data_IF_858256253513
#
_entry.id   IF_858256253513
#
_cell.length_a   1.000
_cell.length_b   1.000
_cell.length_c   1.000
_cell.angle_alpha   90.00
_cell.angle_beta   90.00
_cell.angle_gamma   90.00
#
_symmetry.space_group_name_H-M   'P 1'
#
loop_
_entity.id
_entity.type
_entity.pdbx_description
1 polymer ?
#
# COMPACT_ATOMS: atom_id res chain seq x y z
N UNK A 1 -4.21 18.98 2.15
CA UNK A 1 -2.91 18.15 1.42
C UNK A 1 -2.81 17.32 1.59
N UNK A 2 -3.27 15.88 1.18
CA UNK A 2 -2.93 14.29 1.38
C UNK A 2 -1.90 14.03 1.36
N UNK A 3 -0.49 13.68 2.13
CA UNK A 3 0.34 13.38 1.91
C UNK A 3 0.14 11.74 1.38
N UNK A 4 1.67 11.42 1.15
CA UNK A 4 1.98 9.82 1.05
C UNK A 4 1.92 9.31 2.56
N UNK A 5 1.79 7.75 2.79
CA UNK A 5 1.77 6.87 4.11
C UNK A 5 3.20 6.67 4.45
N UNK A 6 3.95 7.24 5.47
CA UNK A 6 5.23 6.92 5.81
C UNK A 6 5.70 5.89 5.68
N UNK A 7 6.62 5.48 5.27
CA UNK A 7 7.61 4.54 5.08
C UNK A 7 7.53 3.35 6.19
N UNK A 8 7.90 4.04 7.27
CA UNK A 8 7.67 3.28 8.55
C UNK A 8 6.31 2.48 8.81
N UNK A 9 4.98 3.24 8.28
CA UNK A 9 3.68 2.58 8.60
C UNK A 9 3.37 1.51 7.38
N UNK A 10 4.33 1.21 6.08
CA UNK A 10 3.95 0.03 6.00
C UNK A 10 5.18 -0.98 6.63
N UNK A 11 6.10 -1.22 7.36
CA UNK A 11 6.91 -2.07 8.23
C UNK A 11 5.78 -3.16 8.65
N UNK A 12 6.47 -4.12 8.64
CA UNK A 12 5.54 -5.63 9.17
C UNK A 12 4.95 -5.16 11.00
N UNK A 13 6.23 -4.39 11.73
CA UNK A 13 6.29 -4.29 12.67
C UNK A 13 4.64 -2.93 13.17
N UNK A 14 5.11 -2.36 12.30
CA UNK A 14 3.77 -1.09 12.38
C UNK A 14 2.83 -1.96 12.37
N UNK A 15 2.53 -2.60 11.52
CA UNK A 15 1.20 -3.02 10.99
C UNK A 15 0.66 -4.02 12.05
N UNK A 16 1.66 -5.06 12.53
CA UNK A 16 1.17 -6.05 13.71
C UNK A 16 0.51 -5.11 14.94
N UNK A 17 1.73 -4.03 15.14
CA UNK A 17 0.70 -2.98 16.37
C UNK A 17 -0.44 -2.73 16.01
N UNK A 18 -0.80 -2.23 14.83
CA UNK A 18 -1.95 -1.54 14.53
C UNK A 18 -3.28 -2.98 14.89
N UNK A 19 -3.06 -3.95 14.21
CA UNK A 19 -4.07 -4.83 14.04
C UNK A 19 -4.11 -5.42 15.58
N UNK A 20 -2.77 -5.21 16.52
CA UNK A 20 -3.18 -5.62 18.34
C UNK A 20 -3.71 -4.77 18.64
N UNK A 21 -3.58 -3.63 18.47
CA UNK A 21 -4.45 -2.06 19.50
C UNK A 21 -6.07 -1.67 18.38
N UNK A 22 -6.20 -2.78 17.30
CA UNK A 22 -7.53 -2.10 16.90
C UNK A 22 -8.41 -3.14 17.66
N UNK A 23 -9.44 -2.53 18.09
CA UNK A 23 -11.05 -3.04 18.54
C UNK A 23 -11.64 -4.20 17.65
N UNK A 24 -11.31 -3.41 16.47
CA UNK A 24 -12.14 -4.25 15.26
C UNK A 24 -11.05 -5.62 15.14
N UNK A 25 -10.82 -6.31 15.85
CA UNK A 25 -9.84 -7.51 15.98
C UNK A 25 -9.97 -8.21 17.29
N UNK A 26 -11.00 -8.10 17.89
CA UNK A 26 -11.08 -8.89 18.77
C UNK A 26 -11.90 -9.96 18.52
N UNK A 27 -12.74 -9.97 18.05
CA UNK A 27 -13.44 -11.11 17.84
C UNK A 27 -12.54 -12.10 16.32
N UNK A 28 -12.18 -11.39 16.25
CA UNK A 28 -11.16 -11.98 14.51
C UNK A 28 -11.07 -13.65 14.81
N UNK A 29 -11.36 -14.32 14.19
CA UNK A 29 -11.13 -15.91 13.80
C UNK A 29 -9.39 -16.20 13.63
N UNK A 30 -8.95 -15.49 12.68
CA UNK A 30 -7.96 -15.01 12.48
C UNK A 30 -7.73 -13.41 12.50
N UNK A 31 -6.06 -12.85 12.76
CA UNK A 31 -5.45 -11.54 13.00
C UNK A 31 -5.15 -11.59 11.95
N UNK A 32 -4.63 -12.48 11.06
CA UNK A 32 -4.01 -12.72 9.39
C UNK A 32 -4.21 -11.67 9.14
N UNK A 33 -3.66 -10.17 8.24
CA UNK A 33 -4.74 -9.71 6.99
C UNK A 33 -4.46 -10.26 5.78
N UNK A 34 -5.22 -10.47 5.48
CA UNK A 34 -5.69 -11.22 3.55
C UNK A 34 -5.38 -10.79 2.73
N UNK A 35 -5.43 -8.94 2.80
CA UNK A 35 -5.58 -8.55 1.52
C UNK A 35 -4.74 -6.66 2.34
N UNK A 36 -4.70 -6.15 1.77
CA UNK A 36 -3.88 -3.94 1.53
C UNK A 36 -4.58 -3.33 0.76
N UNK A 37 -4.96 -2.64 1.05
CA UNK A 37 -5.23 -1.24 -0.45
C UNK A 37 -4.59 -0.30 -0.18
N UNK A 38 -4.13 0.17 -1.48
CA UNK A 38 -2.46 1.88 -1.16
C UNK A 38 -3.35 2.44 -2.30
N UNK A 39 -3.84 3.62 -2.07
CA UNK A 39 -4.27 4.59 -3.34
C UNK A 39 -3.06 5.31 -4.14
N UNK A 40 -2.82 5.08 -5.12
CA UNK A 40 -1.71 5.38 -5.67
C UNK A 40 -2.05 6.12 -7.21
N UNK A 41 -1.95 7.25 -7.53
CA UNK A 41 -1.26 8.42 -7.10
C UNK A 41 -2.27 9.03 -5.79
N UNK A 42 -1.93 10.09 -4.76
CA UNK A 42 -3.00 10.55 -3.91
C UNK A 42 -3.84 11.78 -4.74
N UNK A 43 -4.62 12.21 -4.56
CA UNK A 43 -5.73 13.51 -5.16
C UNK A 43 -4.70 14.31 -5.59
N UNK A 44 -3.68 14.99 -4.23
CA UNK A 44 -2.02 16.10 -4.80
C UNK A 44 -1.15 15.75 -5.86
N UNK A 45 -1.36 14.09 -5.87
CA UNK A 45 -0.19 13.97 -6.99
C UNK A 45 1.13 13.22 -6.62
N UNK A 46 0.87 12.91 -5.21
CA UNK A 46 2.06 11.87 -4.52
C UNK A 46 2.07 10.52 -5.29
N UNK A 47 3.24 10.57 -5.70
CA UNK A 47 3.03 9.00 -6.57
C UNK A 47 4.12 8.23 -5.74
N UNK A 48 3.68 7.08 -5.12
CA UNK A 48 4.33 6.13 -4.21
C UNK A 48 5.82 5.92 -5.26
N UNK A 49 6.81 5.13 -4.57
CA UNK A 49 7.56 3.87 -5.22
C UNK A 49 7.08 2.96 -4.99
N UNK A 50 6.13 2.34 -6.03
CA UNK A 50 5.32 0.83 -5.80
C UNK A 50 6.17 -0.16 -5.33
N UNK A 51 7.96 -0.14 -5.82
CA UNK A 51 8.50 -1.02 -5.33
C UNK A 51 8.23 -1.32 -4.06
N UNK A 52 9.34 -0.14 -2.80
CA UNK A 52 8.73 0.08 -1.68
C UNK A 52 7.86 -0.46 -0.99
N UNK A 53 6.51 -0.01 -1.16
CA UNK A 53 5.75 -0.89 -0.95
C UNK A 53 4.95 -1.94 -1.43
N UNK A 54 5.61 -2.54 -1.80
CA UNK A 54 5.17 -3.78 -2.04
C UNK A 54 6.26 -4.39 -1.66
N UNK A 55 7.28 -4.17 -1.02
CA UNK A 55 8.66 -5.20 -0.35
C UNK A 55 8.11 -4.54 0.84
N UNK A 56 7.24 -3.78 1.40
CA UNK A 56 7.35 -3.59 2.59
C UNK A 56 6.06 -4.39 3.19
N UNK A 57 4.75 -4.09 2.64
CA UNK A 57 3.76 -4.62 2.54
C UNK A 57 3.48 -6.05 2.84
N UNK A 58 4.25 -6.37 1.48
CA UNK A 58 4.34 -7.77 1.10
C UNK A 58 4.82 -8.91 2.49
N UNK A 59 5.53 -8.15 3.30
CA UNK A 59 5.84 -9.00 4.40
C UNK A 59 4.76 -9.51 5.28
N UNK A 60 3.52 -8.45 5.22
CA UNK A 60 2.34 -8.46 6.30
C UNK A 60 1.24 -9.05 5.41
N UNK A 61 0.97 -8.86 4.17
CA UNK A 61 -0.47 -9.19 3.32
C UNK A 61 0.29 -10.35 2.24
N UNK A 62 -0.54 -11.27 1.63
CA UNK A 62 -0.62 -12.22 0.60
C UNK A 62 -0.94 -11.27 -0.54
N UNK A 63 -1.31 -10.16 -0.40
CA UNK A 63 -2.41 -9.45 -1.40
C UNK A 63 -2.25 -7.92 -1.59
N UNK A 64 -1.62 -7.28 -2.60
CA UNK A 64 -1.47 -5.74 -2.73
C UNK A 64 -2.63 -5.38 -3.91
N UNK A 65 -3.11 -4.37 -3.71
CA UNK A 65 -4.36 -3.74 -4.63
C UNK A 65 -4.01 -2.25 -4.46
N UNK A 66 -3.23 -2.11 -5.43
CA UNK A 66 -2.98 -0.20 -5.95
C UNK A 66 -4.45 -0.01 -6.62
N UNK A 67 -4.80 1.08 -6.18
CA UNK A 67 -5.86 2.01 -6.19
C UNK A 67 -5.47 3.10 -7.42
N UNK A 68 -5.31 2.84 -8.45
CA UNK A 68 -4.56 3.48 -9.53
C UNK A 68 -5.86 4.49 -10.38
N UNK A 69 -6.87 4.22 -9.86
CA UNK A 69 -8.08 5.30 -10.61
C UNK A 69 -7.86 6.44 -11.30
N UNK A 70 -6.78 7.43 -11.09
CA UNK A 70 -6.18 8.45 -11.47
C UNK A 70 -5.03 8.19 -11.87
N UNK A 71 -4.11 7.16 -11.95
CA UNK A 71 -3.05 6.91 -12.83
C UNK A 71 -2.76 6.00 -13.99
N UNK A 72 -3.83 5.78 -14.59
CA UNK A 72 -3.69 4.96 -15.90
C UNK A 72 -2.96 5.05 -16.93
N UNK A 73 -2.50 6.40 -17.05
CA UNK A 73 -1.49 7.13 -18.23
C UNK A 73 -0.39 6.99 -17.53
N UNK A 74 0.32 6.07 -16.72
CA UNK A 74 1.62 6.24 -16.36
C UNK A 74 2.70 4.96 -16.50
N UNK A 75 1.96 4.49 -17.28
CA UNK A 75 2.57 3.42 -18.04
C UNK A 75 2.94 3.80 -19.68
N UNK A 76 2.52 4.61 -19.95
CA UNK A 76 3.19 5.15 -21.20
C UNK A 76 4.19 6.16 -21.29
N UNK A 77 4.40 6.72 -20.61
CA UNK A 77 5.75 7.96 -20.17
C UNK A 77 6.55 7.39 -19.43
N UNK A 78 8.19 7.51 -19.77
CA UNK A 78 9.52 7.12 -19.37
C UNK A 78 9.52 7.29 -18.07
N UNK A 79 8.90 8.75 -17.80
CA UNK A 79 9.25 9.58 -16.56
C UNK A 79 8.81 8.87 -14.91
N UNK A 80 7.51 7.93 -15.09
CA UNK A 80 6.66 7.27 -14.28
C UNK A 80 7.16 5.68 -14.32
N UNK A 81 8.33 5.40 -14.64
CA UNK A 81 8.78 3.98 -14.44
C UNK A 81 9.24 3.92 -12.83
N UNK A 82 8.66 2.24 -12.51
CA UNK A 82 8.59 2.45 -11.26
C UNK A 82 7.34 3.08 -9.84
N UNK A 83 6.47 3.60 -10.79
CA UNK A 83 6.04 4.97 -10.19
C UNK A 83 4.71 3.99 -10.02
N UNK A 84 4.09 3.23 -10.98
CA UNK A 84 2.93 2.74 -11.15
C UNK A 84 3.32 0.73 -11.01
N UNK A 85 2.07 0.17 -10.97
CA UNK A 85 1.70 -1.39 -10.52
C UNK A 85 1.84 -2.15 -12.21
N UNK A 86 3.22 -2.29 -12.13
CA UNK A 86 3.54 -3.27 -13.37
C UNK A 86 2.87 -4.69 -12.95
N UNK A 87 1.95 -5.44 -13.97
CA UNK A 87 1.37 -6.26 -14.06
C UNK A 87 1.91 -8.07 -13.70
N UNK A 88 2.87 -8.03 -12.63
CA UNK A 88 3.87 -9.34 -12.68
C UNK A 88 3.56 -9.10 -10.85
#
# INVERSE_FOLDING_TARGET
MIGPIPTQRLKKESIDELIAKSPLTSDAVDTSPTYAVVTNCTYDGFCYNVNDVVKYLGASVPRIHFDEAWYAYARFHPMYKNRFRNGR
#
